data_IF_242871245219
#
_entry.id   IF_242871245219
#
_cell.length_a   1.000
_cell.length_b   1.000
_cell.length_c   1.000
_cell.angle_alpha   90.00
_cell.angle_beta   90.00
_cell.angle_gamma   90.00
#
_symmetry.space_group_name_H-M   'P 1'
#
loop_
_entity.id
_entity.type
_entity.pdbx_description
1 polymer ?
#
# COMPACT_ATOMS: atom_id res chain seq x y z
N UNK A 1 0.96 3.94 17.30
CA UNK A 1 0.27 3.68 16.27
C UNK A 1 0.94 2.79 15.47
N UNK A 2 2.19 2.60 14.37
CA UNK A 2 2.30 1.09 14.51
C UNK A 2 2.80 0.12 15.09
N UNK A 3 4.06 0.54 15.90
CA UNK A 3 5.05 0.08 16.95
C UNK A 3 3.95 -0.46 18.14
N UNK A 4 3.00 0.75 18.67
CA UNK A 4 2.04 0.35 19.43
C UNK A 4 0.89 -0.75 19.01
N UNK A 5 0.99 -1.34 18.35
CA UNK A 5 -0.43 -2.22 17.49
C UNK A 5 -1.60 -1.65 17.80
N UNK A 6 -2.01 -0.37 17.26
CA UNK A 6 -3.29 0.15 17.41
C UNK A 6 -3.64 0.01 15.57
N UNK A 7 -3.02 0.15 14.87
CA UNK A 7 -3.75 0.20 13.68
C UNK A 7 -3.10 -1.61 12.72
N UNK A 8 -4.32 -2.42 12.36
CA UNK A 8 -3.31 -2.75 10.98
C UNK A 8 -3.12 -2.45 9.75
N UNK A 9 -3.43 -1.51 9.08
CA UNK A 9 -3.17 -0.46 7.86
C UNK A 9 -3.43 0.84 8.24
N UNK A 10 -2.30 1.33 7.61
CA UNK A 10 -2.18 2.56 7.80
C UNK A 10 -1.93 3.64 6.46
N UNK A 11 -2.92 4.17 5.77
CA UNK A 11 -2.98 4.80 4.21
C UNK A 11 -2.55 6.20 4.51
N UNK A 12 -1.27 6.52 3.51
CA UNK A 12 -1.08 7.89 3.31
C UNK A 12 -1.66 8.77 2.23
N UNK A 13 -1.82 9.59 1.71
CA UNK A 13 -2.52 10.13 1.02
C UNK A 13 -1.27 11.66 0.30
N UNK A 14 -1.02 11.22 -1.24
CA UNK A 14 -0.35 12.35 -1.58
C UNK A 14 1.21 12.54 -1.27
N UNK A 15 2.19 13.51 -1.98
CA UNK A 15 3.73 13.31 -2.30
C UNK A 15 4.77 12.33 -2.33
N UNK A 16 3.24 11.41 -3.32
CA UNK A 16 4.14 10.37 -4.32
C UNK A 16 4.44 10.75 -5.63
N UNK A 17 4.84 12.28 -6.20
CA UNK A 17 5.15 12.49 -7.49
C UNK A 17 6.29 12.52 -7.43
N UNK A 18 6.74 13.79 -8.39
CA UNK A 18 8.28 14.07 -9.01
C UNK A 18 8.57 15.03 -8.06
N UNK A 19 7.75 15.80 -7.46
CA UNK A 19 8.39 17.17 -6.94
C UNK A 19 9.55 17.04 -5.96
N UNK A 20 10.15 17.73 -5.66
CA UNK A 20 11.05 17.86 -4.60
C UNK A 20 10.83 17.71 -2.80
N UNK A 21 9.46 18.63 -2.77
CA UNK A 21 8.47 17.95 -1.59
C UNK A 21 7.80 16.94 -1.42
N UNK A 22 7.67 15.83 -2.76
CA UNK A 22 6.85 14.57 -2.60
C UNK A 22 8.15 13.66 -1.87
N UNK A 23 8.20 13.32 -0.66
CA UNK A 23 8.84 13.18 0.37
C UNK A 23 8.02 11.55 0.80
N UNK A 24 6.93 11.26 0.52
CA UNK A 24 5.88 10.60 1.23
C UNK A 24 7.02 8.90 0.97
N UNK A 25 7.07 8.40 -0.18
CA UNK A 25 8.00 6.93 -0.57
C UNK A 25 8.84 6.74 0.07
N UNK A 26 9.65 7.88 0.57
CA UNK A 26 11.42 8.26 1.24
C UNK A 26 10.75 7.72 2.49
N UNK A 27 10.27 8.32 2.99
CA UNK A 27 9.55 8.78 4.68
C UNK A 27 8.74 7.10 4.87
N UNK A 28 8.59 6.36 4.26
CA UNK A 28 7.73 5.13 4.25
C UNK A 28 8.54 4.04 3.94
N UNK A 29 9.44 4.33 2.91
CA UNK A 29 11.06 3.28 3.31
C UNK A 29 11.76 3.19 4.40
N UNK A 30 11.55 4.11 5.17
CA UNK A 30 12.45 4.23 6.09
C UNK A 30 11.71 3.97 7.55
N UNK A 31 10.33 3.61 7.02
CA UNK A 31 9.89 3.65 8.11
C UNK A 31 9.33 2.08 8.00
N UNK A 32 9.16 1.13 7.38
CA UNK A 32 9.10 -0.24 6.70
C UNK A 32 10.14 -1.01 7.46
N UNK A 33 9.97 -1.54 7.84
CA UNK A 33 10.81 -3.13 8.36
C UNK A 33 10.99 -4.29 6.29
N UNK A 34 9.88 -4.53 5.91
CA UNK A 34 9.93 -5.09 4.64
C UNK A 34 8.80 -4.74 3.76
N UNK A 35 9.53 -4.61 2.19
CA UNK A 35 8.57 -3.65 1.07
C UNK A 35 7.90 -5.12 0.92
N UNK A 36 6.53 -4.34 0.51
CA UNK A 36 5.39 -5.24 -0.32
C UNK A 36 5.30 -4.76 -1.46
N UNK A 37 6.08 -4.81 -3.10
CA UNK A 37 6.12 -4.33 -3.95
C UNK A 37 5.12 -4.39 -5.14
N UNK A 38 4.38 -5.84 -4.78
CA UNK A 38 3.33 -6.00 -5.40
C UNK A 38 1.90 -5.50 -5.53
N UNK A 39 1.36 -4.70 -4.74
CA UNK A 39 0.54 -3.92 -3.86
C UNK A 39 0.68 -2.28 -5.24
N UNK A 40 2.11 -1.63 -4.44
CA UNK A 40 1.93 -0.28 -5.90
C UNK A 40 2.28 -0.90 -6.87
N UNK A 41 2.93 -1.66 -7.95
CA UNK A 41 2.60 -2.28 -8.53
C UNK A 41 1.65 -2.96 -9.29
N UNK A 42 0.17 -3.52 -8.61
CA UNK A 42 -1.34 -3.84 -9.12
C UNK A 42 -1.76 -2.23 -9.24
N UNK A 43 -1.86 -1.40 -8.24
CA UNK A 43 -2.17 0.48 -8.20
C UNK A 43 -1.57 0.50 -9.48
N UNK A 44 -0.12 1.10 -9.71
CA UNK A 44 0.08 1.42 -11.35
C UNK A 44 -0.06 0.66 -12.33
N UNK A 45 -0.17 -0.68 -12.06
CA UNK A 45 -0.99 -1.14 -13.63
C UNK A 45 -2.45 -1.08 -13.96
N UNK A 46 -3.66 -1.03 -12.77
CA UNK A 46 -4.58 -0.39 -12.76
C UNK A 46 -4.74 1.14 -13.39
N UNK A 47 -4.32 2.22 -12.80
CA UNK A 47 -4.15 3.60 -12.92
C UNK A 47 -3.65 3.40 -14.28
N UNK A 48 -2.70 3.05 -14.45
CA UNK A 48 -1.79 2.87 -16.68
C UNK A 48 -3.20 2.53 -17.33
N UNK A 49 -4.34 2.26 -17.35
CA UNK A 49 -5.54 1.86 -18.10
C UNK A 49 -6.23 3.24 -18.36
N UNK A 50 -6.28 4.06 -17.01
CA UNK A 50 -6.89 5.31 -17.13
C UNK A 50 -5.87 6.38 -17.83
N UNK A 51 -4.63 6.21 -17.19
CA UNK A 51 -3.58 7.34 -17.96
C UNK A 51 -2.51 7.16 -17.92
N UNK A 52 -1.41 7.69 -19.02
CA UNK A 52 -0.03 6.85 -18.61
C UNK A 52 1.12 7.42 -17.89
N UNK A 53 0.03 8.49 -17.43
CA UNK A 53 0.90 9.19 -16.16
C UNK A 53 1.07 8.48 -14.52
N UNK A 54 0.34 7.16 -14.83
CA UNK A 54 0.68 6.47 -13.93
C UNK A 54 1.68 5.95 -13.30
N UNK A 55 2.73 5.98 -15.02
CA UNK A 55 3.87 5.32 -14.61
C UNK A 55 5.24 6.56 -13.72
N UNK A 56 4.66 7.55 -13.53
CA UNK A 56 5.36 8.65 -12.43
C UNK A 56 5.37 8.35 -10.81
N UNK A 57 4.39 7.45 -10.48
CA UNK A 57 3.75 7.18 -9.52
C UNK A 57 5.40 6.45 -8.78
N UNK A 58 5.13 7.21 -7.52
CA UNK A 58 6.47 5.93 -7.04
C UNK A 58 6.16 6.20 -5.06
N UNK A 59 4.69 5.82 -5.58
CA UNK A 59 4.05 5.04 -4.50
C UNK A 59 4.65 3.54 -3.94
N UNK A 60 4.66 3.52 -2.72
CA UNK A 60 5.01 2.57 -1.87
C UNK A 60 4.29 1.64 -1.13
N UNK A 61 4.92 0.37 -0.41
CA UNK A 61 3.61 -0.01 0.21
C UNK A 61 4.41 -1.25 1.14
N UNK A 62 4.46 -1.51 2.54
CA UNK A 62 5.24 -2.44 3.17
C UNK A 62 5.04 -2.36 4.72
N UNK A 63 5.66 -3.21 5.49
CA UNK A 63 5.32 -3.34 6.60
C UNK A 63 6.06 -2.87 7.43
N UNK A 64 5.58 -2.59 9.01
CA UNK A 64 6.23 -2.25 10.36
C UNK A 64 5.63 -3.40 11.22
N UNK A 65 6.21 -4.15 11.67
CA UNK A 65 5.78 -5.53 12.52
C UNK A 65 4.71 -5.68 12.38
N UNK A 66 2.74 -5.51 12.65
CA UNK A 66 1.53 -5.94 12.26
C UNK A 66 1.03 -5.05 11.41
N UNK A 67 1.71 -4.13 11.06
CA UNK A 67 0.75 -2.78 10.28
C UNK A 67 1.12 -2.91 8.55
N UNK A 68 0.17 -2.73 8.15
CA UNK A 68 0.36 -2.72 6.46
C UNK A 68 0.28 -1.13 6.45
N UNK A 69 1.22 -0.55 5.22
CA UNK A 69 1.20 1.08 5.13
C UNK A 69 1.23 1.17 3.51
N UNK A 70 0.21 1.78 3.11
CA UNK A 70 0.52 1.85 1.62
C UNK A 70 0.40 3.07 1.50
N UNK A 71 0.88 3.92 0.18
CA UNK A 71 1.56 5.54 -0.04
C UNK A 71 -0.10 5.56 -1.25
N UNK A 72 -1.23 6.18 -1.35
CA UNK A 72 -2.01 6.57 -1.68
C UNK A 72 -1.73 7.79 -2.70
N UNK A 73 -2.60 7.92 -4.07
CA UNK A 73 -2.64 9.18 -4.63
C UNK A 73 -2.98 10.39 -3.96
N UNK A 74 -2.72 11.99 -4.11
CA UNK A 74 -3.71 12.71 -3.02
C UNK A 74 -4.73 13.13 -3.80
N UNK A 75 -5.26 12.96 -4.93
CA UNK A 75 -6.71 13.02 -5.45
C UNK A 75 -7.69 12.11 -5.13
N UNK A 76 -8.79 12.14 -4.11
CA UNK A 76 -9.72 11.91 -3.69
C UNK A 76 -10.21 10.25 -4.93
N UNK A 77 -10.42 10.92 -6.03
CA UNK A 77 -10.80 9.77 -7.45
C UNK A 77 -10.13 8.71 -7.21
N UNK A 78 -8.65 9.36 -7.58
CA UNK A 78 -7.11 8.33 -8.15
C UNK A 78 -7.47 7.45 -6.65
N UNK A 79 -7.44 7.95 -5.68
CA UNK A 79 -7.41 7.43 -4.30
C UNK A 79 -8.29 5.95 -4.05
N UNK A 80 -9.46 6.78 -4.25
CA UNK A 80 -10.44 5.74 -4.35
C UNK A 80 -10.44 4.28 -5.44
N UNK A 81 -10.50 4.72 -6.82
CA UNK A 81 -9.87 3.54 -7.78
C UNK A 81 -8.53 2.81 -7.35
N UNK A 82 -7.55 3.48 -6.77
CA UNK A 82 -5.87 2.47 -6.45
C UNK A 82 -6.63 1.99 -4.91
N UNK A 83 -7.87 2.01 -4.03
CA UNK A 83 -7.74 1.28 -3.12
C UNK A 83 -8.63 0.55 -3.48
N UNK A 84 -9.67 0.14 -4.62
CA UNK A 84 -10.47 -0.65 -4.97
C UNK A 84 -9.75 -2.03 -6.07
N UNK A 85 -8.32 -1.55 -6.18
CA UNK A 85 -7.52 -2.72 -6.82
C UNK A 85 -6.62 -3.68 -5.67
N UNK A 86 -7.16 -2.93 -4.46
CA UNK A 86 -6.43 -4.76 -3.48
C UNK A 86 -7.15 -4.89 -2.57
N UNK A 87 -8.38 -3.70 -2.29
CA UNK A 87 -9.50 -4.04 -1.31
C UNK A 87 -9.65 -5.26 -1.04
N UNK A 88 -10.28 -6.18 -2.07
CA UNK A 88 -10.81 -7.57 -1.93
C UNK A 88 -9.46 -8.26 -1.35
N UNK A 89 -8.36 -7.96 -1.30
CA UNK A 89 -6.70 -8.79 -0.38
C UNK A 89 -6.85 -8.29 0.92
N UNK A 90 -7.77 -6.91 1.25
CA UNK A 90 -6.97 -6.44 2.57
C UNK A 90 -7.24 -7.12 3.81
N UNK A 91 -8.80 -7.87 3.84
CA UNK A 91 -8.96 -8.93 5.08
C UNK A 91 -8.46 -9.96 5.35
N UNK A 92 -7.52 -11.06 4.26
CA UNK A 92 -6.95 -12.05 4.44
C UNK A 92 -5.26 -11.32 5.06
N UNK A 93 -5.01 -10.02 4.06
CA UNK A 93 -3.65 -9.22 4.35
C UNK A 93 -3.57 -9.06 6.36
N UNK A 94 -4.74 -8.58 6.64
CA UNK A 94 -4.80 -8.73 7.95
C UNK A 94 -4.83 -9.50 8.71
N UNK A 95 -5.39 -10.32 8.70
CA UNK A 95 -5.57 -12.21 9.51
C UNK A 95 -4.21 -12.74 9.22
N UNK A 96 -3.52 -12.94 8.12
CA UNK A 96 -1.89 -13.15 8.18
C UNK A 96 -1.14 -12.58 9.33
N UNK A 97 -1.27 -11.16 9.60
CA UNK A 97 -0.25 -10.23 9.77
C UNK A 97 -0.70 -10.30 11.83
N UNK A 98 -2.16 -10.34 11.85
CA UNK A 98 -2.33 -10.59 13.16
C UNK A 98 -1.78 -12.08 13.26
N UNK A 99 -1.70 -12.85 12.91
CA UNK A 99 -1.63 -14.42 12.87
C UNK A 99 -2.73 -15.11 13.47
N UNK A 100 -4.26 -14.90 12.63
CA UNK A 100 -5.41 -15.30 12.99
C UNK A 100 -5.50 -16.31 11.40
N UNK A 101 -4.81 -15.90 10.64
CA UNK A 101 -4.72 -16.84 9.42
C UNK A 101 -4.42 -18.32 9.66
N UNK A 102 -5.65 -19.01 9.34
CA UNK A 102 -5.47 -20.24 9.35
C UNK A 102 -4.49 -20.49 8.31
N UNK A 103 -3.69 -21.36 8.32
CA UNK A 103 -2.51 -21.87 7.39
C UNK A 103 -3.29 -22.58 5.76
N UNK A 104 -3.61 -21.60 4.85
CA UNK A 104 -4.47 -22.09 3.71
C UNK A 104 -3.21 -22.13 2.60
N UNK A 105 -2.60 -23.31 3.01
CA UNK A 105 -1.95 -24.28 2.51
C UNK A 105 -2.95 -25.76 1.82
N UNK A 106 -3.91 -25.29 1.26
CA UNK A 106 -5.17 -25.70 0.39
C UNK A 106 -4.62 -25.75 -0.47
N UNK A 107 -4.22 -27.06 -0.76
CA UNK A 107 -3.44 -27.70 -2.51
C UNK A 107 -4.74 -27.38 -3.36
N UNK A 108 -4.53 -26.97 -4.74
CA UNK A 108 -4.91 -27.24 -5.32
C UNK A 108 -4.03 -27.30 -6.50
#
# INVERSE_FOLDING_TARGET
>A
MADAGEYDIIFTSGGTGLSPRDVTPEATLAAIERPVPGIPEAMRTASLEITPRAMLSRAVAGLRGKTLIINLPGSPKAALENVQVFLPTLEHAVETLRGDAHECADNT
#
